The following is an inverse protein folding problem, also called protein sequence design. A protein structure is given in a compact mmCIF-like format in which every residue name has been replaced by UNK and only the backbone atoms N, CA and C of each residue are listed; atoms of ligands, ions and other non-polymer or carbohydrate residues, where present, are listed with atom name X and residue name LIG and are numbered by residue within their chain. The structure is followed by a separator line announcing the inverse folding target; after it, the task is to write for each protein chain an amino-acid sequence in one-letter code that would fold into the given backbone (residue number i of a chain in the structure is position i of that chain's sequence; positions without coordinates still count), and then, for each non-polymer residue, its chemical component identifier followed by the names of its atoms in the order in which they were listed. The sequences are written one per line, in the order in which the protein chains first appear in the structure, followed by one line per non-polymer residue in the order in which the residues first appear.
data_IF_169150106768
#
_entry.id   IF_169150106768
#
_cell.length_a   1.000
_cell.length_b   1.000
_cell.length_c   1.000
_cell.angle_alpha   90.00
_cell.angle_beta   90.00
_cell.angle_gamma   90.00
#
_symmetry.space_group_name_H-M   'P 1'
#
loop_
_entity.id
_entity.type
_entity.pdbx_description
1 polymer ?
#
# COMPACT_ATOMS: atom_id res chain seq x y z
N UNK A 1 30.19 -10.93 -30.06
CA UNK A 1 30.44 -9.54 -29.31
C UNK A 1 29.64 -8.70 -29.80
N UNK A 2 29.13 -8.63 -30.82
CA UNK A 2 28.18 -7.24 -31.14
C UNK A 2 26.60 -8.05 -31.19
N UNK A 3 26.24 -8.90 -31.05
CA UNK A 3 25.14 -9.65 -31.14
C UNK A 3 24.40 -9.78 -29.48
N UNK A 4 25.11 -9.74 -28.52
CA UNK A 4 25.43 -9.91 -27.27
C UNK A 4 24.61 -8.09 -26.41
N UNK A 5 25.90 -7.80 -26.82
CA UNK A 5 25.30 -5.86 -26.50
C UNK A 5 24.41 -5.43 -27.20
N UNK A 6 23.50 -5.62 -28.74
CA UNK A 6 22.29 -5.50 -29.05
C UNK A 6 21.30 -6.08 -28.31
N UNK A 7 20.93 -7.57 -27.94
CA UNK A 7 20.56 -8.19 -27.35
C UNK A 7 20.32 -7.65 -25.79
N UNK A 8 21.55 -7.41 -25.35
CA UNK A 8 21.59 -6.82 -23.50
C UNK A 8 20.67 -5.25 -23.66
N UNK A 9 21.01 -4.79 -24.56
CA UNK A 9 19.96 -3.63 -24.80
C UNK A 9 18.58 -3.65 -24.71
N UNK A 10 18.33 -4.19 -26.00
CA UNK A 10 16.86 -4.66 -26.03
C UNK A 10 16.30 -5.21 -24.94
N UNK A 11 17.08 -6.14 -24.27
CA UNK A 11 16.26 -6.61 -22.77
C UNK A 11 16.27 -4.83 -21.54
N UNK A 12 17.18 -4.70 -21.48
CA UNK A 12 16.91 -3.42 -20.90
C UNK A 12 15.97 -2.14 -21.11
N UNK A 13 16.05 -2.10 -22.05
CA UNK A 13 14.39 -1.35 -22.90
C UNK A 13 13.07 -1.61 -22.41
N UNK A 14 12.83 -2.96 -22.68
CA UNK A 14 11.89 -4.11 -22.46
C UNK A 14 11.59 -3.78 -21.01
N UNK A 15 12.40 -3.61 -20.29
CA UNK A 15 12.41 -4.14 -18.58
C UNK A 15 11.90 -2.48 -18.11
N UNK A 16 12.88 -1.38 -18.80
CA UNK A 16 12.31 0.15 -18.19
C UNK A 16 11.13 0.45 -18.69
N UNK A 17 10.38 -0.22 -20.24
CA UNK A 17 8.59 0.64 -20.29
C UNK A 17 8.35 -0.35 -19.01
N UNK A 18 8.94 -1.42 -19.11
CA UNK A 18 7.17 -2.01 -17.89
C UNK A 18 7.23 -1.20 -16.93
N UNK A 19 8.59 -1.03 -16.47
CA UNK A 19 8.68 -0.20 -15.22
C UNK A 19 7.97 1.58 -15.46
N UNK A 20 8.22 1.75 -16.57
CA UNK A 20 7.58 2.92 -17.01
C UNK A 20 6.25 2.80 -17.24
N UNK A 21 5.90 2.03 -17.48
CA UNK A 21 4.07 1.90 -17.73
C UNK A 21 3.26 1.20 -16.40
N UNK A 22 3.89 1.23 -15.56
CA UNK A 22 3.59 0.60 -14.25
C UNK A 22 2.52 1.59 -13.83
N UNK A 23 1.19 1.89 -13.72
CA UNK A 23 0.28 2.19 -13.49
C UNK A 23 0.97 3.07 -12.15
N UNK A 24 0.98 3.96 -11.52
CA UNK A 24 1.09 4.67 -10.31
C UNK A 24 0.39 4.33 -9.36
N UNK A 25 1.12 3.91 -8.84
CA UNK A 25 0.00 2.71 -7.15
C UNK A 25 -0.57 3.87 -6.66
N UNK A 26 -2.18 3.98 -7.49
CA UNK A 26 -3.05 5.08 -6.60
C UNK A 26 -3.49 3.94 -5.48
N UNK A 27 -3.21 3.95 -4.59
CA UNK A 27 -3.83 3.46 -3.59
C UNK A 27 -4.58 4.71 -2.69
N UNK A 28 -5.95 3.98 -2.93
CA UNK A 28 -7.10 5.00 -2.77
C UNK A 28 -6.74 5.23 -1.18
N UNK A 29 -6.53 6.57 -0.78
CA UNK A 29 -6.68 6.64 0.79
C UNK A 29 -7.42 7.22 1.08
N UNK A 30 -7.93 7.11 2.28
CA UNK A 30 -9.04 7.93 3.38
C UNK A 30 -8.09 8.40 4.23
N UNK A 31 -8.65 9.89 4.63
CA UNK A 31 -7.61 10.32 5.77
C UNK A 31 -8.73 10.78 6.73
N UNK A 32 -8.12 10.88 7.75
CA UNK A 32 -9.42 11.49 9.11
C UNK A 32 -9.96 10.85 9.51
N UNK A 33 -10.94 10.92 11.06
CA UNK A 33 -11.55 9.90 11.33
C UNK A 33 -10.87 9.21 12.97
N UNK A 34 -10.84 8.45 13.09
CA UNK A 34 -9.72 7.79 14.01
C UNK A 34 -8.28 7.23 13.95
N UNK A 35 -8.58 7.13 12.66
CA UNK A 35 -7.00 7.20 11.91
C UNK A 35 -6.32 8.26 11.07
N UNK A 36 -5.14 8.09 11.12
CA UNK A 36 -4.26 9.28 10.11
C UNK A 36 -4.35 9.23 8.58
N UNK A 37 -3.84 7.66 8.28
CA UNK A 37 -4.26 7.55 7.27
C UNK A 37 -4.70 5.87 7.10
N UNK A 38 -5.99 5.87 6.13
CA UNK A 38 -5.95 4.20 5.55
C UNK A 38 -6.15 4.11 4.15
N UNK A 39 -5.27 3.54 3.54
CA UNK A 39 -4.74 3.26 1.98
C UNK A 39 -4.71 1.55 1.65
N UNK A 40 -5.60 1.60 0.40
CA UNK A 40 -5.58 0.03 -0.09
C UNK A 40 -4.41 -0.19 -1.30
N UNK A 41 -3.77 -1.01 -1.15
CA UNK A 41 -2.83 -1.03 -2.00
C UNK A 41 -3.15 -2.06 -3.54
N UNK A 42 -2.86 -1.82 -4.77
CA UNK A 42 -3.37 -2.73 -5.98
C UNK A 42 -4.27 -3.91 -5.65
N UNK A 43 -5.60 -4.38 -6.30
CA UNK A 43 -6.08 -5.86 -6.18
C UNK A 43 -5.07 -6.50 -6.80
N UNK A 44 -5.23 -7.41 -5.88
CA UNK A 44 -4.51 -8.53 -6.73
C UNK A 44 -5.39 -9.99 -7.98
N UNK A 45 -5.19 -10.42 -8.63
CA UNK A 45 -5.61 -11.93 -9.70
C UNK A 45 -6.64 -12.58 -8.72
N UNK A 46 -6.52 -12.89 -7.29
CA UNK A 46 -7.73 -13.68 -6.37
C UNK A 46 -8.20 -12.76 -5.73
N UNK A 47 -8.46 -11.47 -6.11
CA UNK A 47 -9.37 -10.48 -5.48
C UNK A 47 -8.75 -10.06 -3.94
N UNK A 48 -7.50 -10.20 -3.27
CA UNK A 48 -7.44 -10.00 -2.36
C UNK A 48 -6.52 -8.01 -2.40
N UNK A 49 -6.57 -7.57 -1.71
CA UNK A 49 -6.02 -6.88 -1.54
C UNK A 49 -4.62 -5.96 -0.34
N UNK A 50 -4.04 -5.72 0.01
CA UNK A 50 -3.54 -5.20 0.89
C UNK A 50 -3.75 -3.53 1.76
N UNK A 51 -4.25 -3.76 2.66
CA UNK A 51 -4.70 -2.20 3.53
C UNK A 51 -4.11 -1.99 4.35
N UNK A 52 -3.44 -0.96 4.75
CA UNK A 52 -2.55 -0.26 5.38
C UNK A 52 -2.79 0.96 6.18
N UNK A 53 -2.94 1.29 7.91
CA UNK A 53 -3.89 1.87 8.36
C UNK A 53 -2.95 2.61 9.15
N UNK A 54 -2.25 3.97 9.47
CA UNK A 54 -1.56 4.36 10.29
C UNK A 54 -2.64 4.81 11.56
N UNK A 55 -2.10 4.72 12.49
CA UNK A 55 -2.78 5.33 13.81
C UNK A 55 -2.04 6.43 14.59
N UNK A 56 -2.81 7.28 15.35
CA UNK A 56 -1.85 8.05 16.21
C UNK A 56 -1.20 7.23 17.28
N UNK A 57 -0.09 7.08 17.75
CA UNK A 57 0.04 6.62 19.36
C UNK A 57 1.12 7.82 19.86
N UNK A 58 0.27 7.60 20.98
CA UNK A 58 1.28 8.77 22.26
C UNK A 58 2.04 8.02 22.85
N UNK A 59 3.67 8.94 22.49
CA UNK A 59 4.30 8.52 23.32
C UNK A 59 4.67 9.64 24.24
N UNK A 60 5.45 8.74 25.68
CA UNK A 60 5.39 9.51 26.78
C UNK A 60 6.89 10.26 27.13
N UNK A 61 7.36 11.25 27.08
CA UNK A 61 8.67 11.87 26.98
C UNK A 61 8.73 12.82 28.26
N UNK A 62 9.20 12.59 29.30
CA UNK A 62 9.64 13.41 30.55
C UNK A 62 8.41 14.00 30.71
N UNK A 63 8.30 15.51 31.10
CA UNK A 63 6.92 15.59 31.55
C UNK A 63 5.74 16.58 30.31
N UNK A 64 6.03 15.57 28.97
CA UNK A 64 5.43 15.84 28.13
C UNK A 64 4.84 14.40 27.15
N UNK A 65 4.46 14.88 26.15
CA UNK A 65 4.13 13.83 25.24
C UNK A 65 3.98 13.96 23.82
N UNK A 66 4.38 13.14 22.72
CA UNK A 66 4.09 13.34 21.33
C UNK A 66 3.39 12.26 20.71
N UNK A 67 3.00 12.52 19.54
CA UNK A 67 2.01 11.82 18.54
C UNK A 67 2.84 10.74 17.63
N UNK A 68 3.04 10.05 17.54
CA UNK A 68 3.54 9.20 15.84
C UNK A 68 2.66 8.25 15.37
N UNK A 69 2.46 8.47 14.08
CA UNK A 69 2.24 7.63 13.09
C UNK A 69 2.88 6.31 13.60
N UNK A 70 1.84 5.13 14.06
CA UNK A 70 2.03 3.80 14.04
C UNK A 70 1.32 2.77 12.89
N UNK A 71 1.86 2.22 11.73
CA UNK A 71 1.18 1.41 10.83
C UNK A 71 1.41 0.50 10.59
N UNK A 72 0.25 -0.49 10.63
CA UNK A 72 -0.02 -1.60 10.39
C UNK A 72 -0.56 -2.10 8.86
N UNK A 73 -0.07 -3.33 8.68
CA UNK A 73 -1.09 -3.87 7.21
C UNK A 73 -1.62 -5.19 7.39
N UNK A 74 -2.50 -5.06 6.71
CA UNK A 74 -2.92 -6.68 6.42
C UNK A 74 -3.65 -6.97 4.95
N UNK A 75 -3.98 -8.38 4.93
CA UNK A 75 -4.47 -8.51 3.52
C UNK A 75 -6.37 -8.45 3.97
N UNK A 76 -6.45 -8.05 3.13
CA UNK A 76 -8.51 -7.67 2.58
C UNK A 76 -8.40 -8.92 1.45
N UNK A 77 -9.85 -8.97 1.81
CA UNK A 77 -10.53 -9.86 0.16
C UNK A 77 -12.06 -10.77 0.70
N UNK A 78 -12.70 -11.27 -0.32
CA UNK A 78 -13.65 -12.05 0.14
C UNK A 78 -13.50 -13.14 1.16
N UNK A 79 -12.40 -13.93 1.52
CA UNK A 79 -11.79 -14.78 2.32
C UNK A 79 -11.86 -14.24 3.93
N UNK A 80 -11.12 -12.76 3.47
CA UNK A 80 -9.98 -12.30 4.75
C UNK A 80 -10.60 -11.61 5.89
N UNK A 81 -10.89 -12.10 6.99
CA UNK A 81 -11.72 -10.88 8.02
C UNK A 81 -10.80 -10.59 9.24
N UNK A 82 -10.33 -9.79 9.06
CA UNK A 82 -9.52 -8.65 10.31
C UNK A 82 -9.63 -9.33 11.37
N UNK A 83 -9.44 -8.64 12.29
CA UNK A 83 -9.97 -9.16 13.87
C UNK A 83 -10.41 -7.48 13.89
N UNK A 84 -9.80 -6.77 13.93
CA UNK A 84 -10.53 -5.21 13.88
C UNK A 84 -11.38 -5.40 12.77
N UNK A 85 -12.77 -4.51 13.03
CA UNK A 85 -13.44 -4.05 12.47
C UNK A 85 -13.35 -2.56 11.55
N UNK A 86 -12.85 -1.70 12.61
CA UNK A 86 -12.15 -0.50 12.22
C UNK A 86 -11.23 -0.54 11.06
N UNK A 87 -10.43 -1.81 11.55
CA UNK A 87 -9.46 -1.47 10.39
C UNK A 87 -10.14 -1.56 8.54
N UNK A 88 -11.04 -2.89 8.62
CA UNK A 88 -12.23 -3.66 7.81
C UNK A 88 -12.89 -2.35 7.09
N UNK A 89 -13.72 -1.55 7.61
CA UNK A 89 -14.19 -0.74 7.42
C UNK A 89 -13.39 0.47 6.05
N UNK A 90 -13.80 0.91 5.04
CA UNK A 90 -15.11 0.20 4.04
C UNK A 90 -14.72 -1.52 3.79
N UNK A 91 -15.57 -2.10 3.79
CA UNK A 91 -15.32 -3.62 3.30
C UNK A 91 -14.81 -3.96 2.19
N UNK A 92 -15.05 -2.54 1.29
CA UNK A 92 -14.52 -2.16 -0.26
C UNK A 92 -13.11 -2.10 -0.29
N UNK A 93 -12.63 -2.47 -1.35
CA UNK A 93 -11.31 -1.39 -1.79
C UNK A 93 -11.53 -0.04 -1.87
N UNK A 94 -10.45 0.13 -1.20
CA UNK A 94 -10.84 1.95 -1.42
C UNK A 94 -10.11 2.45 -2.96
N UNK A 95 -10.95 2.90 -3.80
CA UNK A 95 -10.54 3.29 -5.44
C UNK A 95 -9.95 5.14 -4.81
N UNK A 96 -8.65 5.11 -5.72
CA UNK A 96 -8.31 6.48 -5.67
C UNK A 96 -8.38 7.37 -6.99
#
# INVERSE_FOLDING_TARGET
MKRGIVGGFASLLLAAELIASAPPASAGCQYGGNVLSKCDGPVQTDGTWQRCVAVPRLIPNGASSYLVPDGHCESMGPDQHPSDPAFADPPMHIDG
#
